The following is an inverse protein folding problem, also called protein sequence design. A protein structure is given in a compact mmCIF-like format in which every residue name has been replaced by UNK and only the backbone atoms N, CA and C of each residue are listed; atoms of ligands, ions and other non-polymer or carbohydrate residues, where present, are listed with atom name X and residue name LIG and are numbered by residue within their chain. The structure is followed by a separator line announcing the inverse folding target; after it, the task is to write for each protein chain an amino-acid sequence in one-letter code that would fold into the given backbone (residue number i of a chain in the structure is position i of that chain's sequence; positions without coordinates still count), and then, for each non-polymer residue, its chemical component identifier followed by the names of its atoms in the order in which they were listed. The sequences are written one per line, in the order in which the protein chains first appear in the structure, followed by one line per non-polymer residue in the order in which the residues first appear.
data_IF_976876532027
#
_entry.id   IF_976876532027
#
_cell.length_a   1.000
_cell.length_b   1.000
_cell.length_c   1.000
_cell.angle_alpha   90.00
_cell.angle_beta   90.00
_cell.angle_gamma   90.00
#
_symmetry.space_group_name_H-M   'P 1'
#
loop_
_entity.id
_entity.type
_entity.pdbx_description
1 polymer ?
#
# COMPACT_ATOMS: atom_id res chain seq x y z
N UNK A 1 -31.51 -6.07 35.94
CA UNK A 1 -31.01 -4.69 36.31
C UNK A 1 -30.45 -3.95 35.24
N UNK A 2 -30.83 -3.36 34.65
CA UNK A 2 -32.68 -2.40 34.87
C UNK A 2 -31.98 -1.17 35.43
N UNK A 3 -31.62 -0.18 34.18
CA UNK A 3 -32.27 1.17 34.61
C UNK A 3 -32.39 2.28 35.93
N UNK A 4 -30.93 2.74 35.58
CA UNK A 4 -31.13 4.36 36.23
C UNK A 4 -29.37 5.42 35.98
N UNK A 5 -29.25 6.24 35.52
CA UNK A 5 -30.54 7.40 35.58
C UNK A 5 -29.74 8.33 34.16
N UNK A 6 -31.27 8.67 33.48
CA UNK A 6 -30.95 9.87 32.54
C UNK A 6 -31.36 11.26 33.27
N UNK A 7 -31.13 11.66 34.05
CA UNK A 7 -31.96 13.25 34.33
C UNK A 7 -31.12 14.28 35.36
N UNK A 8 -30.10 15.15 34.33
CA UNK A 8 -30.03 16.85 34.97
C UNK A 8 -30.85 18.22 33.96
N UNK A 9 -31.48 18.25 34.22
CA UNK A 9 -32.18 19.25 33.58
C UNK A 9 -32.12 20.66 33.68
N UNK A 10 -32.04 21.49 32.65
CA UNK A 10 -31.91 22.88 32.58
C UNK A 10 -32.06 24.11 33.81
N UNK A 11 -31.09 24.74 33.44
CA UNK A 11 -31.48 26.46 33.97
C UNK A 11 -30.80 27.34 33.33
N UNK A 12 -31.52 28.28 32.47
CA UNK A 12 -31.46 29.29 32.74
C UNK A 12 -31.79 30.10 30.61
N UNK A 13 -33.25 30.86 31.65
CA UNK A 13 -34.25 31.38 30.46
C UNK A 13 -33.90 32.52 30.32
N UNK A 14 -34.10 33.76 29.56
CA UNK A 14 -34.37 35.18 29.18
C UNK A 14 -34.04 35.62 27.80
N UNK A 15 -34.92 36.29 26.66
CA UNK A 15 -35.03 36.72 25.92
C UNK A 15 -34.84 37.80 24.94
N UNK A 16 -35.54 38.47 24.03
CA UNK A 16 -35.22 39.75 23.47
C UNK A 16 -34.23 39.75 22.18
N UNK A 17 -34.49 40.01 20.99
CA UNK A 17 -35.45 40.92 20.47
C UNK A 17 -35.55 40.66 18.80
N UNK A 18 -36.78 40.61 18.60
CA UNK A 18 -37.50 40.33 17.47
C UNK A 18 -37.38 41.97 16.23
N UNK A 19 -37.03 41.45 15.55
CA UNK A 19 -37.44 43.20 13.99
C UNK A 19 -37.62 42.10 12.98
N UNK A 20 -39.08 42.26 12.75
CA UNK A 20 -39.60 42.22 11.07
C UNK A 20 -39.94 43.44 10.58
N UNK A 21 -39.46 43.88 9.40
CA UNK A 21 -40.55 44.78 8.19
C UNK A 21 -40.17 44.25 6.77
N UNK A 22 -41.06 44.71 6.13
CA UNK A 22 -41.64 43.66 4.73
C UNK A 22 -41.11 44.61 3.30
N UNK A 23 -40.72 43.11 2.33
CA UNK A 23 -41.31 43.44 1.54
C UNK A 23 -41.27 44.87 0.40
N UNK A 24 -40.58 44.51 -0.90
CA UNK A 24 -40.75 45.68 -1.65
C UNK A 24 -40.50 44.90 -2.83
N UNK A 25 -41.25 45.27 -4.41
CA UNK A 25 -41.44 44.66 -5.69
C UNK A 25 -40.90 45.81 -6.33
N UNK A 26 -39.84 45.22 -7.70
CA UNK A 26 -39.81 46.32 -9.34
C UNK A 26 -39.16 45.03 -10.00
N UNK A 27 -39.57 45.53 -11.22
CA UNK A 27 -39.04 44.53 -12.34
C UNK A 27 -38.64 45.38 -13.66
N UNK A 28 -37.84 44.58 -14.22
CA UNK A 28 -37.48 44.29 -16.02
C UNK A 28 -36.96 46.04 -16.28
N UNK A 29 -36.32 45.76 -17.25
CA UNK A 29 -36.62 45.35 -18.32
C UNK A 29 -35.43 44.78 -19.63
N UNK A 30 -35.81 44.31 -20.37
CA UNK A 30 -35.12 43.46 -21.98
C UNK A 30 -34.16 44.26 -22.49
N UNK A 31 -33.63 43.90 -23.41
CA UNK A 31 -32.88 44.24 -24.73
C UNK A 31 -32.12 42.80 -24.93
N UNK A 32 -32.74 42.57 -26.47
CA UNK A 32 -31.81 41.98 -27.33
C UNK A 32 -31.58 43.07 -28.46
N UNK A 33 -30.24 42.25 -29.27
CA UNK A 33 -30.56 41.80 -30.71
C UNK A 33 -29.48 40.94 -30.98
N UNK A 34 -29.12 40.22 -32.21
CA UNK A 34 -29.82 39.29 -33.31
C UNK A 34 -29.22 39.22 -34.39
N UNK A 35 -30.12 37.67 -34.84
CA UNK A 35 -29.54 37.09 -36.45
C UNK A 35 -27.99 36.56 -36.38
N UNK A 36 -28.22 34.90 -36.75
CA UNK A 36 -28.22 34.45 -38.10
C UNK A 36 -27.54 34.34 -39.14
N UNK A 37 -26.97 33.67 -39.82
CA UNK A 37 -27.61 32.03 -40.32
C UNK A 37 -26.47 31.13 -40.34
N UNK A 38 -26.66 30.05 -40.46
CA UNK A 38 -26.94 28.99 -41.23
C UNK A 38 -26.06 28.86 -42.80
N UNK A 39 -25.59 27.84 -43.66
CA UNK A 39 -25.88 26.44 -43.42
C UNK A 39 -24.75 25.73 -44.45
N UNK A 40 -24.58 24.63 -44.78
CA UNK A 40 -24.43 23.58 -45.68
C UNK A 40 -23.28 23.93 -46.49
N UNK A 41 -22.46 22.80 -46.86
CA UNK A 41 -22.42 21.62 -47.11
C UNK A 41 -21.00 21.02 -48.40
N UNK A 42 -21.17 19.80 -47.79
CA UNK A 42 -20.78 18.73 -49.23
C UNK A 42 -19.14 18.89 -49.48
N UNK A 43 -18.06 17.88 -49.51
CA UNK A 43 -17.18 17.17 -50.03
C UNK A 43 -16.51 17.57 -51.34
N UNK A 44 -15.71 17.25 -51.40
CA UNK A 44 -14.81 16.27 -52.51
C UNK A 44 -13.28 15.90 -52.54
N UNK A 45 -13.49 14.66 -52.90
CA UNK A 45 -11.80 13.69 -52.70
C UNK A 45 -11.38 14.44 -53.75
N UNK A 46 -9.61 14.60 -53.83
CA UNK A 46 -9.03 13.74 -55.26
C UNK A 46 -7.67 13.15 -54.56
N UNK A 47 -7.23 11.99 -55.52
CA UNK A 47 -5.92 11.39 -55.25
C UNK A 47 -4.76 12.17 -56.55
N UNK A 48 -3.83 12.28 -56.06
CA UNK A 48 -2.71 12.52 -56.85
C UNK A 48 -1.35 11.71 -56.48
N UNK A 49 -1.02 11.02 -57.62
CA UNK A 49 0.20 10.07 -57.09
C UNK A 49 1.28 10.58 -57.78
N UNK A 50 2.68 10.83 -57.47
CA UNK A 50 4.13 11.43 -58.17
C UNK A 50 4.98 10.67 -57.05
N UNK A 51 5.82 9.94 -57.95
CA UNK A 51 7.43 9.18 -57.99
C UNK A 51 8.57 9.96 -56.91
N UNK A 52 9.55 9.07 -56.59
CA UNK A 52 10.36 8.74 -55.69
C UNK A 52 11.26 9.39 -56.16
N UNK A 53 12.43 10.33 -55.02
CA UNK A 53 13.93 10.56 -55.86
C UNK A 53 14.56 11.25 -54.20
N UNK A 54 14.62 10.35 -53.55
CA UNK A 54 15.92 11.10 -52.60
C UNK A 54 16.33 9.64 -51.58
N UNK A 55 16.48 9.10 -51.82
CA UNK A 55 18.18 8.05 -51.10
C UNK A 55 18.81 7.86 -51.44
N UNK A 56 19.79 9.11 -50.95
CA UNK A 56 21.31 8.93 -50.16
C UNK A 56 21.71 10.20 -48.57
N UNK A 57 21.00 11.38 -48.78
CA UNK A 57 21.39 11.84 -47.61
C UNK A 57 21.13 11.66 -46.00
N UNK A 58 20.24 10.68 -46.12
CA UNK A 58 19.71 9.98 -44.65
C UNK A 58 20.23 8.65 -43.65
N UNK A 59 21.61 8.42 -44.03
CA UNK A 59 22.92 7.53 -43.79
C UNK A 59 23.29 7.93 -42.64
N UNK A 60 24.42 9.17 -42.70
CA UNK A 60 25.37 9.19 -41.59
C UNK A 60 24.14 9.94 -40.24
N UNK A 61 23.38 10.48 -40.14
CA UNK A 61 22.60 10.70 -39.16
C UNK A 61 21.69 9.87 -38.02
N UNK A 62 21.94 8.85 -39.17
CA UNK A 62 21.01 7.92 -37.81
C UNK A 62 22.11 7.13 -37.13
N UNK A 63 23.80 6.72 -37.33
CA UNK A 63 24.43 5.86 -36.57
C UNK A 63 24.68 6.59 -35.10
N UNK A 64 24.78 8.27 -35.35
CA UNK A 64 24.37 8.97 -33.99
C UNK A 64 23.51 8.91 -32.79
N UNK A 65 22.57 8.79 -33.68
CA UNK A 65 21.21 8.85 -33.11
C UNK A 65 21.36 7.39 -32.08
N UNK A 66 21.84 6.82 -33.33
CA UNK A 66 22.10 4.62 -31.98
C UNK A 66 22.59 5.20 -30.96
N UNK A 67 24.41 5.57 -30.97
CA UNK A 67 24.99 5.58 -30.06
C UNK A 67 24.50 6.58 -28.78
N UNK A 68 23.46 7.73 -29.15
CA UNK A 68 22.93 8.43 -28.16
C UNK A 68 21.64 7.55 -27.57
N UNK A 69 20.95 6.78 -28.37
CA UNK A 69 19.91 5.80 -27.85
C UNK A 69 20.59 4.67 -26.74
N UNK A 70 21.14 3.95 -27.36
CA UNK A 70 22.07 3.00 -26.73
C UNK A 70 22.65 3.68 -25.50
N UNK A 71 23.35 4.74 -25.23
CA UNK A 71 24.19 5.24 -24.13
C UNK A 71 22.65 5.73 -22.92
N UNK A 72 21.65 6.35 -23.88
CA UNK A 72 20.34 6.56 -23.07
C UNK A 72 19.75 5.37 -22.38
N UNK A 73 19.78 4.13 -23.13
CA UNK A 73 19.51 2.88 -22.92
C UNK A 73 20.23 2.37 -21.60
N UNK A 74 22.18 2.40 -22.01
CA UNK A 74 22.37 1.56 -20.59
C UNK A 74 22.17 2.91 -19.26
N UNK A 75 22.27 4.30 -19.48
CA UNK A 75 21.91 5.16 -18.36
C UNK A 75 20.01 5.09 -17.74
N UNK A 76 19.51 4.04 -18.25
CA UNK A 76 18.20 3.62 -18.20
C UNK A 76 17.97 2.27 -17.41
N UNK A 77 19.10 1.70 -17.27
CA UNK A 77 19.84 0.19 -17.25
C UNK A 77 20.43 0.50 -16.01
N UNK A 78 20.79 1.50 -15.64
CA UNK A 78 21.49 1.81 -14.53
C UNK A 78 20.43 2.54 -13.59
N UNK A 79 19.28 2.74 -13.83
CA UNK A 79 18.15 2.88 -13.01
C UNK A 79 17.35 1.98 -12.57
N UNK A 80 18.01 1.01 -13.08
CA UNK A 80 16.51 0.00 -12.84
C UNK A 80 16.51 -0.94 -11.19
N UNK A 81 16.07 -1.11 -9.96
CA UNK A 81 15.58 -1.22 -9.36
C UNK A 81 14.71 -2.77 -9.31
N UNK A 82 14.63 -2.83 -10.50
CA UNK A 82 13.68 -4.18 -10.88
C UNK A 82 14.05 -5.38 -10.39
N UNK A 83 13.68 -6.37 -10.06
CA UNK A 83 14.21 -7.93 -9.61
C UNK A 83 14.85 -8.11 -11.26
N UNK A 84 15.74 -9.14 -10.82
CA UNK A 84 16.15 -10.00 -12.36
C UNK A 84 15.94 -11.19 -12.03
N UNK A 85 14.90 -11.68 -10.68
CA UNK A 85 14.72 -13.47 -10.52
C UNK A 85 13.16 -12.83 -11.05
N UNK A 86 13.48 -14.48 -11.96
CA UNK A 86 12.29 -14.95 -12.54
C UNK A 86 11.10 -15.38 -12.08
N UNK A 87 10.00 -15.63 -12.15
CA UNK A 87 9.33 -16.33 -11.17
C UNK A 87 9.39 -17.88 -11.45
N UNK A 88 10.36 -18.79 -10.64
CA UNK A 88 10.71 -19.63 -10.67
C UNK A 88 9.58 -20.51 -9.52
N UNK A 89 8.16 -20.56 -10.21
CA UNK A 89 7.32 -21.50 -9.57
C UNK A 89 7.54 -22.56 -10.67
N UNK A 90 7.98 -23.88 -10.42
CA UNK A 90 7.86 -24.80 -10.83
C UNK A 90 6.06 -25.42 -10.30
N UNK A 91 5.28 -25.33 -11.05
CA UNK A 91 4.54 -25.01 -11.12
C UNK A 91 3.93 -26.62 -11.86
N UNK A 92 3.27 -27.64 -11.01
CA UNK A 92 3.28 -29.11 -11.28
C UNK A 92 2.28 -29.14 -12.15
N UNK A 93 2.52 -29.08 -13.27
CA UNK A 93 1.25 -29.17 -14.24
C UNK A 93 0.36 -30.61 -14.39
N UNK A 94 -0.10 -30.65 -13.12
CA UNK A 94 -0.94 -31.38 -12.64
C UNK A 94 -2.52 -30.63 -12.79
N UNK A 95 -3.71 -30.98 -13.97
CA UNK A 95 -4.27 -30.53 -14.58
C UNK A 95 -5.44 -30.11 -12.91
N UNK A 96 -5.63 -29.00 -12.35
CA UNK A 96 -6.62 -28.37 -11.38
C UNK A 96 -7.21 -27.30 -12.00
N UNK A 97 -8.81 -27.91 -11.48
CA UNK A 97 -9.96 -27.34 -11.87
C UNK A 97 -9.68 -25.44 -11.91
N UNK A 98 -10.15 -25.21 -12.41
CA UNK A 98 -10.25 -23.69 -12.99
C UNK A 98 -10.90 -22.47 -11.85
N UNK A 99 -11.38 -23.27 -10.83
CA UNK A 99 -12.01 -22.66 -9.40
C UNK A 99 -10.90 -22.47 -8.70
N UNK A 100 -9.74 -22.79 -8.08
CA UNK A 100 -8.41 -22.10 -7.35
C UNK A 100 -7.08 -21.89 -8.47
N UNK A 101 -7.22 -20.77 -8.85
CA UNK A 101 -6.04 -19.96 -9.03
C UNK A 101 -5.32 -19.85 -7.46
N UNK A 102 -4.22 -20.66 -7.74
CA UNK A 102 -2.94 -20.73 -6.34
C UNK A 102 -2.33 -18.95 -6.00
N UNK A 103 -3.05 -18.51 -5.22
CA UNK A 103 -2.50 -17.53 -4.51
C UNK A 103 -1.00 -17.37 -4.58
N UNK A 104 -0.07 -16.72 -5.71
CA UNK A 104 1.31 -16.59 -5.72
C UNK A 104 1.48 -15.29 -4.40
N UNK A 105 2.28 -15.81 -3.54
CA UNK A 105 2.49 -14.15 -2.62
C UNK A 105 3.89 -13.31 -3.59
N UNK A 106 3.27 -12.11 -3.44
CA UNK A 106 4.22 -10.94 -3.82
C UNK A 106 5.34 -10.79 -3.29
N UNK A 107 6.07 -10.80 -4.88
CA UNK A 107 7.86 -11.20 -4.68
C UNK A 107 8.21 -12.18 -3.98
N UNK A 108 7.75 -12.81 -4.13
CA UNK A 108 8.25 -14.42 -3.19
C UNK A 108 9.64 -14.43 -3.28
N UNK A 109 9.96 -14.32 -4.43
CA UNK A 109 11.79 -14.95 -4.69
C UNK A 109 12.67 -13.95 -4.05
N UNK A 110 12.42 -12.81 -4.33
CA UNK A 110 13.28 -11.45 -3.28
C UNK A 110 12.91 -11.92 -1.56
N UNK A 111 12.00 -12.08 -1.22
CA UNK A 111 11.50 -12.63 0.07
C UNK A 111 12.52 -13.70 0.23
N UNK A 112 12.51 -14.69 -0.13
CA UNK A 112 13.44 -15.99 0.03
C UNK A 112 14.99 -15.59 -0.12
N UNK A 113 15.45 -14.60 -1.19
CA UNK A 113 16.37 -13.80 -0.99
C UNK A 113 17.29 -13.15 -0.02
N UNK A 114 16.11 -12.30 0.59
CA UNK A 114 16.23 -11.38 1.34
C UNK A 114 16.64 -12.63 2.58
N UNK A 115 15.96 -13.46 2.94
CA UNK A 115 16.28 -14.37 4.44
C UNK A 115 17.27 -15.49 4.16
N UNK A 116 18.13 -15.81 2.55
CA UNK A 116 18.67 -16.91 2.16
C UNK A 116 19.10 -17.25 3.42
N UNK A 117 19.27 -18.89 3.32
CA UNK A 117 20.33 -19.60 4.65
C UNK A 117 21.63 -19.52 4.06
N UNK A 118 22.50 -19.05 3.33
CA UNK A 118 23.67 -18.59 3.06
C UNK A 118 24.43 -17.63 3.61
N UNK A 119 23.16 -16.72 3.59
CA UNK A 119 23.61 -15.55 4.54
C UNK A 119 23.73 -15.67 5.99
N UNK A 120 22.86 -15.85 6.63
CA UNK A 120 22.88 -16.03 7.89
C UNK A 120 21.80 -17.44 8.42
N UNK A 121 21.98 -18.45 9.41
CA UNK A 121 20.83 -19.42 9.79
C UNK A 121 19.76 -18.58 10.26
N UNK A 122 18.74 -18.95 9.28
CA UNK A 122 17.12 -18.41 10.26
C UNK A 122 17.00 -19.36 10.82
N UNK A 123 16.73 -19.24 12.86
CA UNK A 123 16.46 -20.05 13.84
C UNK A 123 14.74 -19.24 13.90
N UNK A 124 14.85 -18.05 14.05
CA UNK A 124 13.64 -17.54 14.15
C UNK A 124 12.65 -16.49 13.30
N UNK A 125 11.73 -16.52 13.40
CA UNK A 125 11.50 -16.18 12.41
C UNK A 125 9.53 -15.02 12.43
N UNK A 126 9.28 -14.24 12.25
CA UNK A 126 7.97 -13.28 12.21
C UNK A 126 7.34 -12.91 11.02
N UNK A 127 6.50 -13.23 11.18
CA UNK A 127 5.07 -12.91 10.09
C UNK A 127 4.22 -11.61 10.37
N UNK A 128 4.66 -10.29 10.37
CA UNK A 128 3.36 -9.80 10.89
C UNK A 128 1.95 -9.56 10.54
N UNK A 129 1.92 -10.34 9.02
CA UNK A 129 0.64 -9.76 8.16
C UNK A 129 0.52 -11.17 7.16
N UNK A 130 0.37 -12.36 8.77
CA UNK A 130 0.22 -13.47 8.27
C UNK A 130 -0.32 -14.19 6.90
N UNK A 131 -1.78 -13.66 6.89
CA UNK A 131 -2.90 -14.10 5.67
C UNK A 131 -2.87 -15.56 5.53
N UNK A 132 -3.42 -15.68 4.51
CA UNK A 132 -3.15 -17.41 4.13
C UNK A 132 -1.80 -17.98 4.58
N UNK A 133 -0.75 -17.95 4.96
CA UNK A 133 0.30 -17.80 5.63
C UNK A 133 1.53 -18.53 4.58
N UNK A 134 1.21 -17.43 3.13
CA UNK A 134 2.17 -17.47 1.63
C UNK A 134 3.32 -17.55 1.43
N UNK A 135 3.77 -16.44 2.79
CA UNK A 135 5.26 -16.47 2.48
C UNK A 135 6.01 -17.11 3.66
N UNK A 136 4.80 -17.16 4.76
CA UNK A 136 5.11 -18.10 5.62
C UNK A 136 5.31 -19.36 5.84
N UNK A 137 4.86 -19.99 4.90
CA UNK A 137 4.92 -21.40 4.33
C UNK A 137 6.33 -21.70 3.29
N UNK A 138 6.62 -20.72 2.49
CA UNK A 138 8.00 -20.87 1.79
C UNK A 138 9.40 -20.47 2.66
N UNK A 139 9.30 -19.25 3.75
CA UNK A 139 9.80 -19.20 4.93
C UNK A 139 10.14 -20.62 5.31
N UNK A 140 9.27 -21.28 5.93
CA UNK A 140 9.51 -22.62 6.76
C UNK A 140 10.04 -23.48 5.95
N UNK A 141 9.95 -24.15 4.34
CA UNK A 141 9.82 -24.95 3.54
C UNK A 141 11.46 -24.61 3.58
N UNK A 142 11.93 -23.58 3.41
CA UNK A 142 13.26 -22.87 2.68
C UNK A 142 14.05 -23.02 3.66
N UNK A 143 13.83 -23.04 5.17
CA UNK A 143 14.49 -22.98 6.24
C UNK A 143 14.16 -24.14 7.00
N UNK A 144 14.97 -25.52 6.91
CA UNK A 144 14.37 -26.79 7.65
C UNK A 144 15.26 -26.56 9.48
N UNK A 145 16.08 -25.41 9.34
CA UNK A 145 17.17 -25.04 10.74
C UNK A 145 16.17 -24.15 11.55
N UNK A 146 14.72 -23.79 10.67
CA UNK A 146 14.37 -22.66 11.35
C UNK A 146 13.13 -23.46 13.07
N UNK A 147 13.25 -22.62 14.14
CA UNK A 147 12.84 -23.57 15.56
C UNK A 147 11.99 -22.81 15.80
N UNK A 148 11.46 -21.33 15.49
CA UNK A 148 10.68 -20.97 16.25
C UNK A 148 9.75 -20.06 14.91
N UNK A 149 8.74 -19.60 14.59
CA UNK A 149 7.97 -19.43 13.90
C UNK A 149 6.60 -18.48 14.34
N UNK A 150 6.49 -17.46 14.18
CA UNK A 150 5.54 -16.34 14.94
C UNK A 150 4.98 -15.87 13.81
N UNK A 151 3.53 -15.73 13.69
CA UNK A 151 2.92 -15.62 12.99
C UNK A 151 1.79 -14.44 13.49
N UNK A 152 1.62 -13.22 13.06
CA UNK A 152 0.26 -12.29 13.39
C UNK A 152 -0.79 -11.82 11.99
N UNK A 153 -1.66 -11.95 12.80
CA UNK A 153 -3.06 -11.03 11.44
C UNK A 153 -3.98 -10.85 12.31
N UNK A 154 -4.57 -9.66 12.17
CA UNK A 154 -6.25 -9.22 12.57
C UNK A 154 -7.35 -9.82 12.07
N UNK A 155 -7.21 -10.58 11.07
CA UNK A 155 -8.39 -11.47 10.23
C UNK A 155 -8.56 -12.52 10.91
N UNK A 156 -9.67 -13.08 11.26
CA UNK A 156 -9.65 -14.00 11.94
C UNK A 156 -9.66 -15.48 10.77
N UNK A 157 -10.12 -15.25 9.61
CA UNK A 157 -10.14 -15.97 8.57
C UNK A 157 -8.58 -16.32 8.38
N UNK A 158 -7.32 -15.58 8.57
CA UNK A 158 -6.24 -15.64 8.07
C UNK A 158 -5.66 -16.42 9.08
N UNK A 159 -6.40 -16.03 9.77
CA UNK A 159 -5.26 -16.78 11.20
C UNK A 159 -6.01 -19.04 10.64
N UNK A 160 -7.19 -18.84 10.64
CA UNK A 160 -7.61 -19.82 10.37
C UNK A 160 -6.92 -20.71 9.24
N UNK A 161 -6.72 -20.11 8.10
CA UNK A 161 -6.22 -20.59 7.01
C UNK A 161 -4.98 -21.30 7.21
N UNK A 162 -4.09 -19.77 7.83
CA UNK A 162 -2.55 -19.94 8.18
C UNK A 162 -2.32 -20.84 9.00
N UNK A 163 -2.99 -21.38 10.27
CA UNK A 163 -2.83 -22.10 11.55
C UNK A 163 -3.26 -23.60 10.30
N UNK A 164 -3.94 -23.97 9.88
CA UNK A 164 -4.14 -25.32 8.77
C UNK A 164 -2.87 -25.33 7.80
N UNK A 165 -2.39 -24.54 6.97
CA UNK A 165 -1.10 -24.91 5.80
C UNK A 165 0.23 -25.02 6.98
N UNK A 166 0.04 -24.02 8.11
CA UNK A 166 1.43 -24.82 8.86
C UNK A 166 1.51 -25.94 9.69
N UNK A 167 0.27 -26.03 10.19
CA UNK A 167 0.62 -27.22 10.71
C UNK A 167 0.70 -28.47 9.76
N UNK A 168 0.23 -28.58 8.63
CA UNK A 168 0.65 -29.93 7.41
C UNK A 168 2.43 -29.69 7.14
N UNK A 169 2.84 -28.17 7.29
CA UNK A 169 4.54 -28.27 6.89
C UNK A 169 5.36 -28.46 8.64
N UNK A 170 4.71 -28.97 9.56
CA UNK A 170 4.98 -28.91 11.14
C UNK A 170 5.51 -30.35 10.98
N UNK A 171 6.20 -30.54 10.47
CA UNK A 171 6.86 -31.79 10.80
C UNK A 171 7.96 -32.23 11.52
N UNK A 172 8.48 -31.64 11.60
CA UNK A 172 9.86 -31.72 12.49
C UNK A 172 9.53 -31.15 13.95
N UNK A 173 10.16 -32.20 14.90
CA UNK A 173 10.41 -32.18 16.41
C UNK A 173 10.38 -30.84 17.19
N UNK A 174 11.41 -30.22 16.25
CA UNK A 174 12.09 -29.06 16.63
C UNK A 174 11.72 -27.80 16.24
N UNK A 175 10.40 -27.97 15.64
CA UNK A 175 10.25 -26.37 15.24
C UNK A 175 8.64 -26.56 15.80
N UNK A 176 8.70 -25.22 16.42
CA UNK A 176 7.27 -24.50 16.60
C UNK A 176 6.63 -23.67 16.16
N UNK A 177 5.39 -23.15 16.04
CA UNK A 177 4.60 -22.19 15.29
C UNK A 177 3.83 -21.66 16.15
N UNK A 178 3.78 -20.39 16.63
CA UNK A 178 2.80 -19.69 17.44
C UNK A 178 1.89 -18.49 16.19
N UNK A 179 0.60 -18.56 16.61
CA UNK A 179 -0.51 -17.46 15.65
C UNK A 179 -1.18 -17.07 16.19
N UNK A 180 -1.14 -15.35 16.75
CA UNK A 180 -1.69 -14.65 17.12
C UNK A 180 -2.49 -13.90 16.39
N UNK A 181 -3.94 -13.65 16.52
CA UNK A 181 -5.14 -13.24 16.35
C UNK A 181 -4.72 -11.47 16.95
N UNK A 182 -3.97 -10.93 16.13
CA UNK A 182 -3.45 -9.74 16.95
C UNK A 182 -2.80 -8.80 16.14
N UNK A 183 -2.97 -7.34 16.29
CA UNK A 183 -2.35 -6.35 15.52
C UNK A 183 -1.20 -6.39 15.96
N UNK A 184 0.21 -6.17 14.41
CA UNK A 184 1.57 -5.96 14.63
C UNK A 184 1.82 -4.73 15.32
N UNK A 185 1.44 -4.24 15.35
CA UNK A 185 1.74 -2.76 16.63
C UNK A 185 1.72 -3.76 18.45
N UNK A 186 1.68 -5.23 18.18
CA UNK A 186 1.80 -6.02 19.31
C UNK A 186 3.03 -6.39 19.35
N UNK A 187 3.70 -6.76 18.67
CA UNK A 187 4.81 -7.63 18.25
C UNK A 187 5.66 -8.08 19.83
N UNK A 188 6.27 -6.48 19.92
CA UNK A 188 7.05 -7.26 21.63
C UNK A 188 6.16 -7.56 22.61
N UNK A 189 4.89 -7.58 22.88
CA UNK A 189 4.67 -8.04 23.93
C UNK A 189 3.79 -9.44 23.36
N UNK A 190 4.02 -9.76 22.47
CA UNK A 190 3.84 -11.43 21.50
C UNK A 190 4.94 -12.37 21.64
N UNK A 191 6.09 -11.31 21.32
CA UNK A 191 7.47 -12.28 21.47
C UNK A 191 7.84 -12.62 23.04
N UNK A 192 7.25 -12.07 23.92
CA UNK A 192 7.75 -12.03 25.40
C UNK A 192 6.45 -13.25 26.15
N UNK A 193 5.66 -13.64 25.12
CA UNK A 193 4.43 -14.60 25.61
C UNK A 193 4.99 -15.87 25.26
N UNK A 194 5.92 -15.99 24.13
CA UNK A 194 7.08 -16.98 23.77
C UNK A 194 7.75 -17.89 24.38
N UNK A 195 7.68 -18.58 25.17
CA UNK A 195 8.62 -19.25 26.43
C UNK A 195 9.68 -20.15 25.50
N UNK A 196 10.36 -19.67 24.57
CA UNK A 196 11.53 -19.77 23.89
C UNK A 196 13.10 -18.94 24.39
N UNK A 197 13.88 -18.46 25.38
CA UNK A 197 14.16 -17.88 25.58
C UNK A 197 15.56 -18.12 25.34
N UNK A 198 15.86 -19.72 24.95
CA UNK A 198 17.09 -20.24 24.38
C UNK A 198 17.13 -19.81 22.87
N UNK A 199 16.40 -19.10 21.82
CA UNK A 199 16.41 -18.98 20.84
C UNK A 199 16.29 -16.59 20.69
N UNK A 200 15.24 -16.36 21.49
CA UNK A 200 14.60 -15.15 21.55
C UNK A 200 15.19 -14.47 22.15
N UNK A 201 15.98 -14.76 23.83
CA UNK A 201 16.58 -13.63 24.59
C UNK A 201 17.52 -12.98 23.56
N UNK A 202 18.58 -13.38 22.59
CA UNK A 202 19.13 -12.26 21.81
C UNK A 202 18.51 -11.10 20.66
N UNK A 203 16.80 -11.63 20.51
CA UNK A 203 15.93 -10.91 19.78
C UNK A 203 15.55 -12.13 18.32
N UNK A 204 15.07 -11.57 17.27
CA UNK A 204 14.46 -12.42 16.37
C UNK A 204 15.25 -12.60 15.11
N UNK A 205 15.65 -13.26 14.04
CA UNK A 205 16.49 -13.05 12.81
C UNK A 205 16.06 -12.55 11.85
N UNK A 206 14.64 -12.98 11.49
CA UNK A 206 14.15 -11.97 10.36
C UNK A 206 12.34 -11.78 11.13
N UNK A 207 11.86 -11.24 10.61
CA UNK A 207 10.89 -10.08 10.81
C UNK A 207 10.23 -9.60 8.76
N UNK A 208 9.11 -10.36 8.92
CA UNK A 208 8.50 -9.38 7.38
C UNK A 208 7.15 -8.90 7.76
N UNK A 209 6.80 -7.86 6.82
CA UNK A 209 5.55 -7.11 6.66
C UNK A 209 5.36 -7.17 5.34
N UNK A 210 4.19 -7.58 4.70
CA UNK A 210 3.56 -7.72 3.97
C UNK A 210 2.60 -6.56 3.64
N UNK A 211 2.37 -5.80 3.43
CA UNK A 211 1.32 -4.65 3.81
C UNK A 211 0.45 -4.71 3.47
N UNK A 212 -0.85 -3.90 3.58
CA UNK A 212 -2.35 -4.01 2.56
C UNK A 212 -3.46 -4.73 2.47
N UNK A 213 -3.40 -5.95 1.48
CA UNK A 213 -5.11 -6.47 1.84
C UNK A 213 -4.78 -7.67 0.69
N UNK A 214 -5.29 -9.10 1.89
CA UNK A 214 -5.18 -10.14 1.39
C UNK A 214 -6.43 -10.57 0.42
N UNK A 215 -6.31 -11.03 -0.15
CA UNK A 215 -7.15 -12.12 -1.54
C UNK A 215 -8.59 -12.57 -0.78
N UNK A 216 -8.42 -12.96 0.38
CA UNK A 216 -10.01 -13.09 1.12
C UNK A 216 -10.82 -11.79 1.40
N UNK A 217 -9.73 -10.64 1.48
CA UNK A 217 -10.51 -9.73 1.95
C UNK A 217 -11.09 -8.90 0.78
N UNK A 218 -10.23 -8.73 -0.66
CA UNK A 218 -10.76 -8.06 -1.53
C UNK A 218 -11.43 -8.87 -2.10
N UNK A 219 -11.40 -10.21 -1.97
CA UNK A 219 -12.45 -10.93 -3.42
C UNK A 219 -14.22 -11.58 -2.61
N UNK A 220 -14.23 -11.20 -1.12
CA UNK A 220 -15.27 -11.30 -0.49
C UNK A 220 -15.96 -9.69 -0.75
N UNK A 221 -17.13 -9.69 -1.46
CA UNK A 221 -17.57 -8.00 -1.54
C UNK A 221 -18.37 -7.58 0.06
N UNK A 222 -18.84 -8.66 0.85
CA UNK A 222 -19.24 -8.26 2.10
C UNK A 222 -18.29 -7.52 2.86
N UNK A 223 -16.73 -7.61 2.89
CA UNK A 223 -16.01 -6.71 3.29
C UNK A 223 -15.40 -5.73 2.97
N UNK A 224 -16.38 -5.42 2.01
CA UNK A 224 -16.44 -3.67 1.60
C UNK A 224 -15.43 -3.30 0.80
N UNK A 225 -14.24 -3.50 0.67
CA UNK A 225 -12.83 -3.14 0.21
C UNK A 225 -12.72 -3.54 -1.48
N UNK A 226 -13.85 -3.88 -2.50
CA UNK A 226 -13.84 -4.34 -3.45
C UNK A 226 -14.28 -3.19 -4.34
N UNK A 227 -13.47 -2.14 -4.97
CA UNK A 227 -13.59 -0.83 -5.73
C UNK A 227 -15.03 -1.51 -7.22
N UNK A 228 -14.53 -2.62 -7.19
CA UNK A 228 -16.20 -2.98 -8.88
C UNK A 228 -16.83 -4.11 -8.17
N UNK A 229 -17.08 -4.10 -7.15
CA UNK A 229 -18.11 -5.45 -6.45
C UNK A 229 -18.77 -4.60 -5.15
N UNK A 230 -19.95 -4.65 -5.78
CA UNK A 230 -21.05 -3.63 -4.63
C UNK A 230 -20.81 -4.90 -2.84
N UNK A 231 -20.78 -3.79 -2.15
CA UNK A 231 -20.95 -4.56 -0.71
C UNK A 231 -21.47 -3.36 0.65
N UNK A 232 -21.57 -3.55 1.50
CA UNK A 232 -21.70 -2.79 2.84
C UNK A 232 -20.33 -2.05 3.05
N UNK A 233 -20.24 -0.57 3.42
CA UNK A 233 -18.86 0.11 3.57
C UNK A 233 -18.30 0.14 5.00
N UNK A 234 -17.70 -1.58 4.91
CA UNK A 234 -17.17 -1.99 6.08
C UNK A 234 -15.96 -1.47 6.55
N UNK A 235 -15.03 -2.15 5.34
CA UNK A 235 -13.70 -2.43 4.98
C UNK A 235 -12.51 -2.00 6.43
N UNK A 236 -13.25 -3.20 7.26
CA UNK A 236 -12.47 -3.24 8.33
C UNK A 236 -11.61 -4.32 8.06
N UNK A 237 -10.58 -4.53 8.42
CA UNK A 237 -9.51 -5.91 8.17
C UNK A 237 -9.77 -6.93 9.42
N UNK A 238 -10.01 -6.16 10.94
CA UNK A 238 -10.55 -6.59 12.12
C UNK A 238 -12.13 -6.79 12.24
N UNK A 239 -12.97 -7.68 11.50
CA UNK A 239 -14.55 -7.93 11.67
C UNK A 239 -14.70 -7.19 13.26
N UNK A 240 -13.88 -7.27 14.46
CA UNK A 240 -14.82 -7.21 15.60
C UNK A 240 -13.81 -5.37 15.81
N UNK A 241 -13.59 -4.63 15.32
CA UNK A 241 -13.36 -3.58 14.92
C UNK A 241 -14.38 -2.54 15.27
N UNK A 242 -14.38 -1.54 15.91
CA UNK A 242 -15.88 -0.76 16.04
C UNK A 242 -16.24 0.19 14.74
N UNK A 243 -15.05 0.70 14.22
CA UNK A 243 -15.14 2.07 13.42
C UNK A 243 -15.18 1.57 12.04
N UNK A 244 -16.18 1.27 11.22
CA UNK A 244 -16.53 0.83 9.67
C UNK A 244 -16.50 2.66 8.49
N UNK A 245 -16.21 2.26 7.89
CA UNK A 245 -16.03 3.25 6.30
C UNK A 245 -17.50 4.00 6.32
N UNK A 246 -18.82 3.64 6.51
CA UNK A 246 -19.59 3.71 6.79
C UNK A 246 -19.63 4.53 8.06
N UNK A 247 -19.51 4.85 8.96
CA UNK A 247 -19.45 5.93 10.64
C UNK A 247 -19.03 6.88 10.12
N UNK A 248 -17.24 6.97 9.09
CA UNK A 248 -16.70 7.93 8.50
C UNK A 248 -17.40 9.04 7.28
N UNK A 249 -17.97 7.61 6.50
CA UNK A 249 -18.83 8.56 5.54
C UNK A 249 -20.20 9.62 5.88
N UNK A 250 -20.84 8.52 7.26
CA UNK A 250 -21.67 9.30 7.31
C UNK A 250 -21.71 10.55 8.95
N UNK A 251 -20.76 9.73 9.40
CA UNK A 251 -20.81 10.63 10.88
C UNK A 251 -19.50 11.26 11.46
N UNK A 252 -18.48 11.07 11.19
CA UNK A 252 -17.39 12.17 11.07
C UNK A 252 -17.31 13.76 10.21
N UNK A 253 -16.66 14.77 11.53
CA UNK A 253 -17.13 16.42 10.45
C UNK A 253 -16.25 15.83 8.93
N UNK A 254 -17.20 17.34 7.93
CA UNK A 254 -16.63 17.36 7.11
C UNK A 254 -15.32 17.53 6.49
N UNK A 255 -14.58 18.46 7.38
CA UNK A 255 -13.42 18.61 7.16
C UNK A 255 -12.55 17.07 7.50
N UNK A 256 -12.77 16.49 8.24
CA UNK A 256 -11.79 14.88 8.62
C UNK A 256 -12.17 14.36 7.56
N UNK A 257 -13.45 13.82 6.83
CA UNK A 257 -13.45 13.09 5.41
C UNK A 257 -12.44 14.39 4.39
N UNK A 258 -12.99 15.34 4.57
CA UNK A 258 -11.93 16.04 3.31
C UNK A 258 -10.09 16.03 3.61
N UNK A 259 -9.75 15.77 4.79
CA UNK A 259 -8.50 15.57 5.64
C UNK A 259 -7.58 13.93 4.89
N UNK A 260 -8.91 12.92 5.22
CA UNK A 260 -8.64 11.57 4.52
C UNK A 260 -8.37 11.73 3.59
N UNK A 261 -9.23 11.95 2.45
CA UNK A 261 -9.46 11.79 0.62
C UNK A 261 -8.39 12.56 0.51
N UNK A 262 -7.79 13.64 0.92
CA UNK A 262 -6.51 14.80 0.46
C UNK A 262 -5.11 13.86 0.98
N UNK A 263 -4.81 13.61 1.96
CA UNK A 263 -3.91 12.96 3.13
C UNK A 263 -4.03 11.32 2.66
N UNK A 264 -4.43 10.63 2.79
CA UNK A 264 -4.47 9.41 2.60
C UNK A 264 -4.90 8.43 1.47
N UNK A 265 -5.97 9.31 0.29
CA UNK A 265 -6.10 9.07 -0.39
C UNK A 265 -4.87 9.78 -1.52
N UNK A 266 -3.99 10.71 -1.22
CA UNK A 266 -3.42 11.45 -2.28
C UNK A 266 -4.60 12.13 -3.69
N UNK A 267 -5.78 12.50 -3.59
CA UNK A 267 -6.95 13.16 -4.51
C UNK A 267 -7.14 14.42 -4.50
N UNK A 268 -6.54 14.89 -5.71
CA UNK A 268 -6.66 16.32 -5.96
C UNK A 268 -8.03 17.16 -5.62
N UNK A 269 -8.82 16.22 -6.39
CA UNK A 269 -10.46 16.67 -6.25
C UNK A 269 -11.28 16.47 -5.13
N UNK A 270 -10.03 16.42 -3.77
CA UNK A 270 -10.71 16.07 -2.71
C UNK A 270 -11.81 17.11 -2.02
N UNK A 271 -11.83 18.11 -2.06
CA UNK A 271 -12.65 19.39 -1.82
C UNK A 271 -14.02 19.25 -2.48
N UNK A 272 -14.02 18.51 -3.88
CA UNK A 272 -15.26 18.59 -4.31
C UNK A 272 -15.86 16.95 -4.21
N UNK A 273 -15.46 16.14 -3.74
CA UNK A 273 -15.17 14.82 -3.69
C UNK A 273 -16.07 14.87 -2.19
N UNK A 274 -15.51 15.35 -0.65
CA UNK A 274 -16.08 15.89 0.32
C UNK A 274 -17.29 16.35 0.25
N UNK A 275 -17.77 17.69 -0.14
CA UNK A 275 -19.14 18.59 -0.54
C UNK A 275 -19.84 17.60 -1.79
N UNK A 276 -19.59 16.34 -2.50
CA UNK A 276 -20.61 15.21 -3.25
C UNK A 276 -20.89 14.62 -1.73
N UNK A 277 -20.22 13.92 -1.36
CA UNK A 277 -20.36 13.34 0.30
C UNK A 277 -21.19 13.90 1.08
N UNK A 278 -21.19 14.56 1.64
CA UNK A 278 -22.02 15.76 2.73
C UNK A 278 -23.14 15.78 1.44
N UNK A 279 -23.23 16.45 0.69
CA UNK A 279 -24.73 16.29 -0.26
C UNK A 279 -25.37 14.84 -0.02
N UNK A 280 -24.76 13.65 -0.22
CA UNK A 280 -25.33 11.93 0.10
C UNK A 280 -25.15 11.76 1.51
N UNK A 281 -25.09 12.60 2.76
CA UNK A 281 -25.69 12.54 4.01
C UNK A 281 -26.68 13.07 4.12
N UNK A 282 -26.86 14.26 3.88
CA UNK A 282 -28.14 15.07 3.48
C UNK A 282 -29.42 14.41 2.75
N UNK A 283 -29.15 13.18 1.97
CA UNK A 283 -29.98 12.36 1.67
C UNK A 283 -30.54 11.30 1.67
N UNK A 284 -29.98 10.70 2.64
CA UNK A 284 -30.37 9.59 3.16
C UNK A 284 -28.88 9.02 4.23
N UNK A 285 -27.58 8.91 3.59
CA UNK A 285 -26.55 8.50 4.21
C UNK A 285 -25.96 7.65 2.97
N UNK A 286 -24.50 7.22 2.91
CA UNK A 286 -24.28 6.19 2.24
C UNK A 286 -24.01 4.98 3.19
N UNK A 287 -24.38 3.52 2.26
CA UNK A 287 -24.77 2.40 3.15
C UNK A 287 -23.90 1.19 2.15
N UNK A 288 -23.55 1.63 0.92
CA UNK A 288 -22.72 0.28 -0.23
C UNK A 288 -22.05 1.41 -0.77
N UNK A 289 -20.79 0.77 -0.90
CA UNK A 289 -20.16 0.53 -1.63
C UNK A 289 -20.27 1.27 -3.62
N UNK A 290 -21.02 0.74 -3.30
CA UNK A 290 -22.06 0.76 -5.05
C UNK A 290 -22.42 2.36 -5.37
N UNK A 291 -23.32 3.07 -4.08
CA UNK A 291 -23.79 4.08 -3.52
C UNK A 291 -22.33 5.47 -3.51
N UNK A 292 -21.51 4.75 -3.21
CA UNK A 292 -19.87 5.32 -2.63
C UNK A 292 -19.27 6.03 -4.40
N UNK A 293 -19.82 5.04 -5.12
CA UNK A 293 -18.58 4.54 -6.38
C UNK A 293 -19.87 5.85 -7.31
N UNK A 294 -21.21 5.53 -7.35
CA UNK A 294 -22.08 6.69 -8.03
C UNK A 294 -21.66 8.12 -7.77
N UNK A 295 -21.36 8.46 -6.09
CA UNK A 295 -21.12 9.70 -5.92
C UNK A 295 -19.91 10.40 -6.89
N UNK A 296 -19.06 9.15 -6.70
CA UNK A 296 -17.40 9.55 -7.43
C UNK A 296 -17.36 9.32 -8.82
N UNK A 297 -18.33 8.70 -9.66
CA UNK A 297 -18.42 8.61 -10.71
C UNK A 297 -19.28 10.20 -11.21
N UNK A 298 -20.29 10.35 -10.46
CA UNK A 298 -20.86 12.05 -10.67
C UNK A 298 -19.72 12.90 -10.35
N UNK A 299 -18.62 12.83 -9.41
CA UNK A 299 -17.65 13.79 -9.19
C UNK A 299 -16.79 13.72 -10.33
N UNK A 300 -16.25 13.11 -11.05
CA UNK A 300 -15.17 12.44 -11.67
C UNK A 300 -15.64 13.56 -13.55
N UNK A 301 -14.99 14.23 -13.41
CA UNK A 301 -15.01 14.89 -15.18
C UNK A 301 -14.41 13.55 -16.06
N UNK A 302 -15.00 13.34 -16.94
CA UNK A 302 -14.88 13.20 -18.19
C UNK A 302 -14.45 12.81 -19.18
N UNK A 303 -13.45 14.57 -19.02
CA UNK A 303 -12.04 14.97 -19.30
C UNK A 303 -11.02 14.78 -19.38
N UNK A 304 -11.51 14.34 -17.52
CA UNK A 304 -9.86 14.11 -16.94
C UNK A 304 -10.18 12.52 -16.66
N UNK A 305 -9.23 12.20 -18.26
CA UNK A 305 -8.55 10.79 -18.04
C UNK A 305 -9.47 9.57 -18.82
N UNK A 306 -10.75 10.08 -19.23
CA UNK A 306 -11.72 9.01 -19.89
C UNK A 306 -12.51 8.26 -18.87
N UNK A 307 -12.93 6.47 -19.73
CA UNK A 307 -13.61 5.34 -19.06
C UNK A 307 -12.64 5.18 -17.79
N UNK A 308 -11.46 5.56 -17.79
CA UNK A 308 -10.77 5.24 -16.37
C UNK A 308 -10.37 5.91 -15.41
N UNK A 309 -10.38 7.09 -15.46
CA UNK A 309 -10.37 8.48 -14.82
C UNK A 309 -11.66 7.94 -13.12
N UNK A 310 -12.68 8.07 -13.10
CA UNK A 310 -12.88 7.71 -11.64
C UNK A 310 -13.01 6.53 -11.38
N UNK A 311 -12.18 5.52 -11.89
CA UNK A 311 -11.60 4.18 -11.32
C UNK A 311 -10.68 4.76 -10.58
N UNK A 312 -9.40 5.57 -11.00
CA UNK A 312 -8.25 5.91 -9.93
C UNK A 312 -8.83 6.83 -9.12
N UNK A 313 -10.00 7.26 -9.25
CA UNK A 313 -10.18 8.12 -7.95
C UNK A 313 -10.72 7.69 -6.92
N UNK A 314 -11.76 6.07 -6.98
CA UNK A 314 -12.29 5.61 -6.63
C UNK A 314 -11.44 4.34 -5.74
N UNK A 315 -10.36 4.17 -6.34
CA UNK A 315 -8.98 3.36 -5.68
C UNK A 315 -8.65 4.26 -5.28
N UNK A 316 -8.39 5.82 -4.92
CA UNK A 316 -7.88 6.68 -4.17
C UNK A 316 -8.93 6.80 -2.84
N UNK A 317 -9.99 7.13 -3.23
CA UNK A 317 -11.04 7.23 -2.11
C UNK A 317 -11.21 6.18 -1.01
N UNK A 318 -10.69 4.76 -1.62
CA UNK A 318 -11.62 3.45 -0.95
C UNK A 318 -9.87 3.33 0.04
N UNK A 319 -8.88 3.44 -0.62
CA UNK A 319 -7.57 3.93 -0.16
C UNK A 319 -7.20 4.60 0.70
N UNK A 320 -7.99 5.91 0.76
CA UNK A 320 -8.39 6.71 2.18
C UNK A 320 -9.00 6.51 3.20
N UNK A 321 -10.46 5.68 2.69
CA UNK A 321 -11.00 5.09 3.29
C UNK A 321 -10.53 4.09 4.70
N UNK A 322 -10.27 2.96 3.97
CA UNK A 322 -9.20 1.84 4.02
C UNK A 322 -8.17 1.93 5.43
N UNK A 323 -7.42 2.77 5.31
CA UNK A 323 -6.52 3.35 5.72
C UNK A 323 -6.86 4.19 7.31
N UNK A 324 -8.15 5.09 7.28
CA UNK A 324 -8.83 5.56 8.13
C UNK A 324 -9.50 4.73 9.28
N UNK A 325 -9.94 3.86 8.60
CA UNK A 325 -10.82 2.70 9.47
C UNK A 325 -9.58 2.06 9.86
N UNK A 326 -8.48 1.64 9.74
CA UNK A 326 -7.81 0.88 10.17
C UNK A 326 -6.19 1.28 10.47
N UNK A 327 -6.22 2.28 10.97
CA UNK A 327 -5.49 3.18 11.51
C UNK A 327 -3.80 2.91 10.93
N UNK A 328 -3.70 2.38 9.70
CA UNK A 328 -2.36 1.76 8.73
C UNK A 328 -1.49 2.21 8.92
N UNK A 329 -1.65 3.48 8.91
CA UNK A 329 0.03 4.48 8.47
C UNK A 329 0.78 4.88 10.18
N UNK A 330 0.26 4.72 11.23
CA UNK A 330 -0.14 5.38 12.28
C UNK A 330 0.48 3.88 12.84
N UNK A 331 -0.32 2.86 12.46
CA UNK A 331 0.44 1.35 13.57
C UNK A 331 1.79 1.17 12.22
N UNK A 332 1.78 1.43 11.23
CA UNK A 332 3.18 1.15 10.50
C UNK A 332 4.12 1.77 11.11
N UNK A 333 4.12 3.03 11.07
CA UNK A 333 5.30 4.04 11.79
C UNK A 333 5.33 3.15 12.85
N UNK A 334 4.71 3.62 14.38
CA UNK A 334 5.07 2.68 15.53
C UNK A 334 5.55 0.97 15.61
N UNK A 335 5.28 0.09 14.75
CA UNK A 335 5.62 -0.83 14.44
C UNK A 335 6.82 -1.23 13.92
N UNK A 336 7.35 -0.29 12.96
CA UNK A 336 9.02 -0.57 12.38
C UNK A 336 10.13 -0.42 13.42
N UNK A 337 9.72 0.71 14.69
CA UNK A 337 10.08 0.96 15.63
C UNK A 337 10.56 -0.56 16.92
N UNK A 338 9.43 -0.93 16.34
CA UNK A 338 9.26 -2.18 17.59
C UNK A 338 9.80 -3.64 17.00
N UNK A 339 8.96 -3.61 15.57
CA UNK A 339 10.11 -4.84 15.07
C UNK A 339 11.42 -4.56 15.05
N UNK A 340 12.26 -3.42 14.57
CA UNK A 340 13.92 -2.82 14.66
C UNK A 340 14.28 -3.64 15.98
N UNK A 341 13.82 -3.01 17.03
CA UNK A 341 14.29 -3.55 18.79
C UNK A 341 14.20 -4.94 18.82
N UNK A 342 13.26 -5.70 18.44
CA UNK A 342 13.27 -6.76 18.56
C UNK A 342 13.94 -7.61 17.50
N UNK A 343 14.57 -7.09 16.33
CA UNK A 343 15.81 -8.28 15.80
C UNK A 343 16.83 -8.15 16.79
N UNK A 344 17.36 -9.30 16.32
CA UNK A 344 18.91 -9.90 16.74
C UNK A 344 19.48 -9.00 16.34
N UNK A 345 21.07 -9.08 16.91
CA UNK A 345 22.34 -8.46 16.17
C UNK A 345 22.89 -9.43 14.53
N UNK A 346 22.73 -8.46 13.69
CA UNK A 346 22.50 -9.30 12.11
C UNK A 346 21.64 -9.60 11.68
N UNK A 347 20.21 -9.40 12.46
CA UNK A 347 18.75 -9.66 12.03
C UNK A 347 18.08 -8.79 11.04
N UNK A 348 16.97 -8.97 10.05
CA UNK A 348 16.93 -8.70 9.44
C UNK A 348 15.10 -8.22 8.93
N UNK A 349 14.72 -7.08 8.84
CA UNK A 349 13.50 -6.58 8.47
C UNK A 349 13.24 -6.28 7.38
N UNK A 350 11.94 -7.00 6.60
CA UNK A 350 11.63 -7.03 5.25
C UNK A 350 10.43 -6.65 5.05
N UNK A 351 9.91 -5.37 4.45
CA UNK A 351 8.77 -4.67 4.13
C UNK A 351 8.65 -4.46 3.08
N UNK A 352 7.40 -5.23 2.17
CA UNK A 352 6.85 -4.90 1.16
C UNK A 352 5.77 -3.88 1.27
N UNK A 353 5.63 -3.07 0.63
CA UNK A 353 4.77 -2.04 0.86
C UNK A 353 3.92 -1.82 -0.76
N UNK A 354 2.42 -1.16 -0.57
CA UNK A 354 1.69 -1.30 -1.94
C UNK A 354 1.69 0.38 -2.72
N UNK A 355 1.82 1.09 -1.62
CA UNK A 355 1.54 2.62 -1.94
C UNK A 355 2.46 3.58 -1.63
N UNK A 356 2.36 4.59 -1.86
CA UNK A 356 3.38 5.87 -1.42
C UNK A 356 3.51 6.19 -0.45
N UNK A 357 2.14 6.22 0.80
CA UNK A 357 2.52 6.57 1.81
C UNK A 357 3.29 5.48 2.64
N UNK A 358 2.85 4.49 2.95
CA UNK A 358 3.85 3.22 3.15
C UNK A 358 5.12 3.01 3.08
N UNK A 359 5.23 3.46 1.81
CA UNK A 359 6.61 3.11 0.92
C UNK A 359 7.66 4.31 1.28
N UNK A 360 6.93 5.55 1.60
CA UNK A 360 7.34 7.36 2.57
C UNK A 360 7.94 7.00 4.08
N UNK A 361 6.96 6.04 4.81
CA UNK A 361 6.90 6.09 6.36
C UNK A 361 8.11 5.01 6.41
N UNK A 362 7.88 3.98 5.57
CA UNK A 362 9.22 2.84 5.61
C UNK A 362 10.50 3.47 5.41
N UNK A 363 10.79 3.82 4.21
CA UNK A 363 11.97 4.38 3.75
C UNK A 363 12.86 6.14 5.02
N UNK A 364 11.51 6.56 5.73
CA UNK A 364 11.78 7.90 6.67
C UNK A 364 11.79 7.42 7.73
N UNK A 365 11.31 6.37 8.30
CA UNK A 365 11.84 5.08 9.64
C UNK A 365 13.13 4.49 9.64
N UNK A 366 13.59 3.65 8.37
CA UNK A 366 14.65 3.27 8.55
C UNK A 366 16.06 4.07 8.11
N UNK A 367 15.95 5.15 7.85
CA UNK A 367 16.67 6.49 7.82
C UNK A 367 16.51 6.74 9.26
N UNK A 368 16.16 7.94 9.92
CA UNK A 368 16.00 7.77 11.82
C UNK A 368 16.43 6.64 12.17
N UNK A 369 16.35 5.17 12.30
CA UNK A 369 16.37 3.80 12.82
C UNK A 369 18.48 3.97 12.84
N UNK A 370 18.73 3.87 11.35
CA UNK A 370 20.66 4.26 11.66
C UNK A 370 20.94 5.46 11.73
N UNK A 371 20.41 6.77 11.89
CA UNK A 371 20.81 7.67 12.38
C UNK A 371 20.85 8.16 13.73
N UNK A 372 20.51 6.84 14.61
CA UNK A 372 19.83 7.36 16.00
C UNK A 372 21.13 7.51 16.35
N UNK A 373 22.32 8.89 17.05
CA UNK A 373 23.33 9.06 17.87
C UNK A 373 23.19 10.31 17.72
N UNK A 374 22.52 11.31 17.48
CA UNK A 374 21.78 12.78 17.40
C UNK A 374 21.06 12.57 18.90
N UNK A 375 21.84 12.61 19.97
CA UNK A 375 20.25 13.12 21.04
C UNK A 375 19.91 14.74 21.11
N UNK A 376 18.64 14.18 21.30
CA UNK A 376 17.93 15.62 22.04
C UNK A 376 17.93 16.54 20.90
N UNK A 377 16.80 16.76 19.84
CA UNK A 377 16.38 17.79 18.79
C UNK A 377 15.66 17.24 17.83
N UNK A 378 14.38 18.63 18.30
CA UNK A 378 13.07 18.12 17.12
C UNK A 378 13.50 19.10 16.32
N UNK A 379 13.81 17.72 14.50
CA UNK A 379 14.54 18.69 13.28
C UNK A 379 13.72 17.95 12.65
N UNK A 380 13.20 18.75 11.54
CA UNK A 380 12.42 18.47 10.47
C UNK A 380 13.61 17.86 9.23
N UNK A 381 13.83 16.54 9.18
CA UNK A 381 15.22 16.27 8.20
C UNK A 381 15.02 16.39 6.89
N UNK A 382 15.78 17.57 6.61
CA UNK A 382 15.71 18.09 5.20
C UNK A 382 16.10 16.61 4.10
N UNK A 383 16.36 17.38 3.03
CA UNK A 383 16.81 15.93 1.92
C UNK A 383 18.26 16.50 1.78
N UNK A 384 18.87 17.31 1.86
CA UNK A 384 19.79 17.86 2.15
C UNK A 384 20.77 16.92 2.87
N UNK A 385 20.70 16.67 4.51
CA UNK A 385 21.69 16.24 5.38
C UNK A 385 21.99 14.53 5.12
N UNK A 386 21.04 13.95 3.75
CA UNK A 386 21.31 12.60 3.83
C UNK A 386 22.12 12.71 2.99
N UNK A 387 22.78 13.10 2.04
CA UNK A 387 24.23 13.09 1.37
C UNK A 387 25.17 12.59 1.58
N UNK A 388 25.73 12.85 3.36
CA UNK A 388 26.90 12.47 4.00
C UNK A 388 27.27 11.26 3.89
N UNK A 389 26.10 10.40 3.95
CA UNK A 389 26.25 8.48 4.21
C UNK A 389 26.75 8.17 3.02
N UNK A 390 28.21 7.91 3.75
CA UNK A 390 29.17 7.05 2.56
C UNK A 390 28.92 6.17 1.92
N UNK A 391 28.99 6.31 0.79
CA UNK A 391 28.53 5.56 -0.30
C UNK A 391 30.00 4.56 -0.44
N UNK A 392 30.04 3.19 0.21
CA UNK A 392 30.73 2.20 0.11
C UNK A 392 30.11 1.06 -1.19
N UNK A 393 30.88 0.68 -2.01
CA UNK A 393 30.98 -0.19 -3.00
C UNK A 393 31.65 -1.27 -2.02
N UNK A 394 31.00 -2.68 -2.16
CA UNK A 394 31.57 -3.98 -1.20
C UNK A 394 32.50 -4.68 -2.76
N UNK A 395 33.60 -4.83 -2.37
CA UNK A 395 34.22 -5.48 -3.47
C UNK A 395 35.61 -6.36 -2.47
N UNK A 396 35.47 -7.39 -2.26
CA UNK A 396 34.53 -8.32 -2.69
C UNK A 396 34.13 -9.87 -1.57
N UNK A 397 33.72 -10.88 -2.21
CA UNK A 397 33.15 -12.24 -1.87
C UNK A 397 32.01 -12.59 -1.54
N UNK A 398 31.30 -13.62 -1.30
CA UNK A 398 29.76 -14.28 -1.22
C UNK A 398 28.73 -12.95 -1.34
N UNK A 399 28.63 -12.17 -2.74
CA UNK A 399 28.05 -11.03 -2.24
C UNK A 399 26.48 -11.37 -2.84
N UNK A 400 25.05 -11.73 -1.79
CA UNK A 400 23.77 -11.21 -2.26
C UNK A 400 23.24 -10.61 -3.19
N UNK A 401 23.23 -11.58 -4.39
CA UNK A 401 23.10 -10.39 -5.73
C UNK A 401 21.93 -9.77 -5.71
N UNK A 402 20.91 -9.57 -4.85
CA UNK A 402 19.96 -9.00 -4.76
C UNK A 402 20.46 -7.47 -4.11
N UNK A 403 21.22 -6.89 -2.96
CA UNK A 403 21.88 -5.90 -2.59
C UNK A 403 22.94 -5.05 -3.35
N UNK A 404 21.99 -3.98 -3.99
CA UNK A 404 22.67 -3.19 -4.70
C UNK A 404 23.04 -1.86 -4.68
N UNK A 405 22.52 -1.57 -3.34
CA UNK A 405 23.13 -0.16 -2.78
C UNK A 405 22.60 -0.25 -0.99
N UNK A 406 23.82 -0.18 -0.74
CA UNK A 406 23.45 0.34 1.19
C UNK A 406 23.20 1.35 1.35
N UNK A 407 23.09 1.43 3.03
CA UNK A 407 23.01 2.98 3.77
C UNK A 407 23.40 2.38 4.62
N UNK A 408 24.70 2.58 5.49
CA UNK A 408 25.08 2.29 6.93
C UNK A 408 25.04 3.03 7.95
N UNK A 409 24.60 3.18 8.72
CA UNK A 409 24.97 3.69 10.33
C UNK A 409 25.31 3.23 11.52
N UNK A 410 24.49 3.75 12.98
CA UNK A 410 25.54 3.14 14.14
C UNK A 410 24.66 2.25 14.34
N UNK A 411 23.08 2.22 14.11
CA UNK A 411 22.25 1.17 14.65
C UNK A 411 22.08 -0.26 13.81
N UNK A 412 22.43 0.24 12.45
CA UNK A 412 21.56 -0.83 11.17
C UNK A 412 22.14 0.16 9.85
N UNK A 413 21.91 -1.20 9.16
CA UNK A 413 22.19 -0.83 7.63
C UNK A 413 21.01 -1.13 6.81
N UNK A 414 20.35 -0.03 6.06
CA UNK A 414 19.71 -0.48 5.21
C UNK A 414 20.20 -1.06 3.93
N UNK A 415 19.65 -2.01 3.31
CA UNK A 415 20.27 -3.17 2.23
C UNK A 415 19.63 -2.62 0.84
N UNK A 416 18.40 -2.07 0.96
CA UNK A 416 18.00 -1.26 -0.19
C UNK A 416 17.72 0.07 -0.61
N UNK A 417 18.63 0.85 -0.67
CA UNK A 417 18.62 2.18 -0.68
C UNK A 417 17.84 2.99 -1.45
N UNK A 418 17.36 2.03 -2.56
CA UNK A 418 16.36 2.34 -3.06
C UNK A 418 15.10 0.79 -3.42
N UNK A 419 13.88 0.80 -3.07
CA UNK A 419 13.16 -0.26 -2.99
C UNK A 419 13.28 -1.47 -3.86
N UNK A 420 13.27 -2.75 -4.08
CA UNK A 420 13.28 -3.44 -5.37
C UNK A 420 11.90 -3.10 -5.90
N UNK A 421 11.50 -3.70 -7.15
CA UNK A 421 10.24 -3.74 -7.46
C UNK A 421 10.34 -5.16 -7.92
N UNK A 422 8.88 -5.64 -8.39
CA UNK A 422 8.28 -6.92 -9.21
C UNK A 422 8.84 -7.21 -10.64
N UNK A 423 9.28 -8.18 -10.71
CA UNK A 423 9.70 -8.40 -12.27
C UNK A 423 8.53 -8.07 -13.46
N UNK A 424 8.49 -8.29 -14.55
CA UNK A 424 8.06 -8.05 -15.65
C UNK A 424 6.93 -8.64 -15.98
N UNK A 425 7.61 -9.79 -15.40
CA UNK A 425 7.23 -11.27 -15.56
C UNK A 425 5.80 -11.11 -14.50
N UNK A 426 5.93 -11.12 -13.20
CA UNK A 426 5.24 -11.57 -11.96
C UNK A 426 4.65 -9.87 -12.46
N UNK A 427 4.45 -8.88 -12.84
CA UNK A 427 3.16 -7.81 -12.92
C UNK A 427 2.28 -8.61 -13.30
N UNK A 428 2.69 -9.46 -15.07
CA UNK A 428 1.92 -10.07 -15.55
C UNK A 428 0.95 -10.68 -15.01
N UNK A 429 1.20 -12.00 -14.46
CA UNK A 429 1.24 -13.05 -13.57
C UNK A 429 -0.07 -12.41 -12.70
N UNK A 430 0.17 -11.49 -11.34
CA UNK A 430 -0.04 -10.72 -10.31
C UNK A 430 0.02 -9.82 -10.47
N UNK A 431 -1.39 -9.40 -10.86
CA UNK A 431 -1.51 -7.70 -10.70
C UNK A 431 -1.54 -6.61 -9.87
N UNK A 432 -1.53 -7.53 -8.25
CA UNK A 432 -1.40 -7.01 -6.92
C UNK A 432 0.33 -6.62 -6.69
N UNK A 433 1.27 -7.56 -7.54
CA UNK A 433 2.09 -6.83 -7.31
C UNK A 433 3.00 -5.68 -7.74
N UNK A 434 2.16 -5.09 -9.24
CA UNK A 434 2.25 -3.74 -10.12
C UNK A 434 2.80 -2.48 -9.26
N UNK A 435 1.94 -2.21 -7.59
CA UNK A 435 2.97 -1.50 -7.22
C UNK A 435 3.42 -1.48 -5.80
N UNK A 436 3.95 -2.81 -5.57
CA UNK A 436 4.70 -3.80 -4.26
C UNK A 436 6.25 -3.17 -4.25
N UNK A 437 6.65 -2.38 -3.34
CA UNK A 437 8.18 -2.12 -3.28
C UNK A 437 8.36 -2.77 -2.13
N UNK A 438 9.69 -3.09 -1.89
CA UNK A 438 10.05 -3.79 -1.09
C UNK A 438 11.36 -3.55 -0.59
N UNK A 439 11.53 -2.97 0.74
CA UNK A 439 12.79 -2.55 1.27
C UNK A 439 12.98 -3.88 2.72
N UNK A 440 14.49 -3.62 3.02
CA UNK A 440 15.15 -3.80 4.00
C UNK A 440 16.37 -3.80 4.95
N UNK A 441 16.05 -3.63 5.98
CA UNK A 441 17.22 -3.24 7.00
C UNK A 441 17.27 -4.40 7.81
N UNK A 442 19.04 -4.43 7.98
CA UNK A 442 19.54 -5.18 8.91
C UNK A 442 19.88 -4.50 9.82
N UNK A 443 19.82 -5.15 11.24
CA UNK A 443 20.56 -4.95 12.66
C UNK A 443 21.64 -4.70 12.61
N UNK A 444 22.78 -4.17 13.29
CA UNK A 444 24.36 -4.07 13.44
C UNK A 444 24.01 -4.78 14.84
#
# INVERSE_FOLDING_TARGET
MAAKAKQMMQMTLSPFLSFSVASSVSALPVIHPSKSRALLMSACRSISTSTDTNKKKKKKSKESKIWHSKSKGLAKEKRRTRSLRDCDIETEEKEVDDSSCAHIPVMLGEVLDVFSPNSKPLCSFVDCTLGAAGHASAIIQAHPQLKVFIGMDVDPLAIQLARSRIHALSQSPHFQAFTFLKNYRHIKSLLSQVDRPDILSSGVDGILMDLGMSSMQVNNPNRGFAVLANGPLDMRMDPQASLKAEDILNSWPDSEVGRILRDYGEESNWRFLQNKIVLARLQGGLHSTGELVDVIRSASPVSRGGRQGWVKTATRVFQALRIAVNDELRTLEDSLYACFDCLAPGGRLAVISFHSLEDRIVKQTFLKLVDCNKKGGDVSVEESEIRDLKRIKSEDSGKELWIRQTIQGSNGIILTKRPITPSEKEEGLNRRSRSAKLRVIQKV
#
